data_IF_097429348793
#
_entry.id   IF_097429348793
#
_cell.length_a   1.000
_cell.length_b   1.000
_cell.length_c   1.000
_cell.angle_alpha   90.00
_cell.angle_beta   90.00
_cell.angle_gamma   90.00
#
_symmetry.space_group_name_H-M   'P 1'
#
loop_
_entity.id
_entity.type
_entity.pdbx_description
1 polymer ?
#
# COMPACT_ATOMS: atom_id res chain seq x y z
N UNK A 1 2.96 0.75 15.25
CA UNK A 1 2.38 1.42 14.61
C UNK A 1 1.37 2.62 14.90
N UNK A 2 1.31 3.71 14.37
CA UNK A 2 0.41 4.52 14.36
C UNK A 2 -1.20 4.41 14.55
N UNK A 3 -1.77 5.23 14.43
CA UNK A 3 -3.20 4.97 14.63
C UNK A 3 -3.56 6.68 14.59
N UNK A 4 -4.43 7.54 13.81
CA UNK A 4 -5.10 8.04 14.34
C UNK A 4 -5.65 8.64 13.54
N UNK A 5 -6.81 9.34 14.20
CA UNK A 5 -8.00 9.69 13.41
C UNK A 5 -7.95 11.23 12.35
N UNK A 6 -8.44 11.05 10.94
CA UNK A 6 -8.77 12.22 10.05
C UNK A 6 -10.08 12.70 9.86
N UNK A 7 -10.38 13.80 10.13
CA UNK A 7 -11.31 14.42 10.42
C UNK A 7 -12.05 14.85 8.65
N UNK A 8 -13.34 13.78 8.89
CA UNK A 8 -13.75 13.97 7.50
C UNK A 8 -13.02 12.61 6.49
N UNK A 9 -12.26 12.13 6.25
CA UNK A 9 -11.86 11.00 6.29
C UNK A 9 -11.88 9.78 7.09
N UNK A 10 -12.35 8.71 7.12
CA UNK A 10 -12.61 7.62 7.48
C UNK A 10 -11.20 6.70 7.68
N UNK A 11 -10.60 7.48 8.23
CA UNK A 11 -8.85 6.24 7.76
C UNK A 11 -8.90 5.87 9.51
N UNK A 12 -9.01 4.01 9.63
CA UNK A 12 -8.51 3.62 11.07
C UNK A 12 -6.97 3.88 11.01
N UNK A 13 -6.31 3.62 10.39
CA UNK A 13 -4.86 3.62 10.36
C UNK A 13 -4.29 3.92 9.48
N UNK A 14 -2.84 4.48 9.69
CA UNK A 14 -1.58 4.62 8.56
C UNK A 14 -0.56 4.07 8.87
N UNK A 15 -0.29 2.78 8.04
CA UNK A 15 0.92 2.76 8.62
C UNK A 15 2.22 2.57 6.95
N UNK A 16 3.43 2.70 8.35
CA UNK A 16 4.50 3.29 7.30
C UNK A 16 5.24 2.15 7.49
N UNK A 17 6.04 1.25 6.47
CA UNK A 17 7.17 0.97 6.42
C UNK A 17 8.60 1.03 6.74
N UNK A 18 9.53 1.04 6.52
CA UNK A 18 11.01 1.38 7.16
C UNK A 18 11.72 1.47 5.79
N UNK A 19 13.50 1.30 5.52
CA UNK A 19 14.08 0.57 4.54
C UNK A 19 14.47 -0.46 4.29
N UNK A 20 13.54 -1.42 5.37
CA UNK A 20 14.08 -2.66 5.05
C UNK A 20 12.45 -3.34 4.88
N UNK A 21 13.26 -4.43 4.85
CA UNK A 21 11.66 -5.80 3.73
C UNK A 21 10.89 -6.02 5.21
N UNK A 22 9.43 -5.80 4.86
CA UNK A 22 8.46 -6.01 6.29
C UNK A 22 7.36 -6.27 5.73
N UNK A 23 5.79 -6.93 6.48
CA UNK A 23 4.90 -6.85 6.61
C UNK A 23 4.12 -5.61 7.50
N UNK A 24 3.19 -5.15 6.78
CA UNK A 24 1.74 -3.96 6.88
C UNK A 24 0.80 -4.90 6.65
N UNK A 25 0.25 -4.61 8.20
CA UNK A 25 -1.17 -5.06 8.15
C UNK A 25 -1.95 -4.46 8.68
N UNK A 26 -2.69 -3.67 7.47
CA UNK A 26 -3.89 -2.86 7.66
C UNK A 26 -5.39 -3.53 8.72
N UNK A 27 -6.32 -3.24 8.71
CA UNK A 27 -7.29 -3.21 9.73
C UNK A 27 -8.73 -3.67 8.53
N UNK A 28 -9.48 -3.87 9.21
CA UNK A 28 -11.04 -4.08 8.48
C UNK A 28 -12.13 -2.60 8.05
N UNK A 29 -11.15 -1.88 8.65
CA UNK A 29 -11.49 -0.66 7.85
C UNK A 29 -11.10 0.44 7.00
N UNK A 30 -10.91 1.43 6.74
CA UNK A 30 -10.09 1.99 5.61
C UNK A 30 -8.86 2.48 6.16
N UNK A 31 -7.84 2.04 5.47
CA UNK A 31 -6.88 2.41 5.68
C UNK A 31 -5.57 3.10 4.89
N UNK A 32 -4.52 3.16 5.24
CA UNK A 32 -3.37 3.94 4.23
C UNK A 32 -2.31 3.18 4.36
N UNK A 33 -1.60 2.77 3.83
CA UNK A 33 -0.45 1.73 4.01
C UNK A 33 0.51 2.28 2.72
N UNK A 34 1.65 2.65 3.33
CA UNK A 34 3.07 3.05 2.67
C UNK A 34 4.22 2.25 2.65
N UNK A 35 4.75 1.39 1.82
CA UNK A 35 5.56 0.28 2.23
C UNK A 35 6.93 0.66 2.19
N UNK A 36 7.31 1.83 1.97
CA UNK A 36 8.91 2.71 2.17
C UNK A 36 9.89 1.79 1.12
N UNK A 37 11.16 1.81 1.16
CA UNK A 37 12.17 0.95 0.35
C UNK A 37 12.02 -0.41 1.24
N UNK A 38 12.46 -0.90 0.24
CA UNK A 38 12.89 -2.46 0.55
C UNK A 38 11.55 -3.19 -0.08
N UNK A 39 11.55 -4.66 -0.04
CA UNK A 39 10.48 -5.62 -0.58
C UNK A 39 9.61 -5.92 0.56
N UNK A 40 8.46 -5.79 0.46
CA UNK A 40 7.40 -5.56 1.44
C UNK A 40 6.22 -6.13 0.94
N UNK A 41 5.34 -6.90 2.18
CA UNK A 41 4.17 -7.03 1.40
C UNK A 41 3.12 -6.28 2.44
N UNK A 42 1.78 -6.49 1.75
CA UNK A 42 1.21 -5.19 2.25
C UNK A 42 -0.21 -5.58 2.23
N UNK A 43 -0.89 -5.97 2.95
CA UNK A 43 -2.32 -6.53 3.36
C UNK A 43 -3.60 -5.36 3.67
N UNK A 44 -4.44 -5.11 2.97
CA UNK A 44 -4.91 -4.31 3.20
C UNK A 44 -6.40 -4.63 3.84
N UNK A 45 -6.37 -6.23 3.28
CA UNK A 45 -7.95 -6.34 4.47
C UNK A 45 -9.00 -6.06 3.86
N UNK A 46 -10.29 -5.83 5.08
CA UNK A 46 -11.73 -5.58 4.08
C UNK A 46 -11.39 -3.80 4.16
N UNK A 47 -12.08 -2.94 3.99
CA UNK A 47 -12.38 -1.63 3.72
C UNK A 47 -11.93 -0.74 2.18
N UNK A 48 -11.97 -0.10 2.07
CA UNK A 48 -11.22 0.77 0.93
C UNK A 48 -10.19 1.48 1.54
N UNK A 49 -9.00 0.67 0.77
CA UNK A 49 -7.52 1.27 1.36
C UNK A 49 -6.94 2.06 0.68
N UNK A 50 -5.58 2.45 0.78
CA UNK A 50 -4.71 3.30 -0.05
C UNK A 50 -3.31 2.39 0.46
N UNK A 51 -2.71 2.10 -0.85
CA UNK A 51 -1.77 1.41 -0.79
C UNK A 51 -0.54 1.84 -1.63
N UNK A 52 0.45 2.79 -0.87
CA UNK A 52 1.44 3.16 -1.58
C UNK A 52 2.80 2.09 -1.52
N UNK A 53 2.94 1.60 -2.75
CA UNK A 53 4.04 0.97 -2.68
C UNK A 53 4.94 1.41 -3.76
N UNK A 54 4.59 1.91 -4.18
CA UNK A 54 5.81 2.96 -5.23
C UNK A 54 7.33 3.18 -4.64
N UNK A 55 8.42 2.59 -5.38
CA UNK A 55 9.80 3.01 -4.50
C UNK A 55 10.55 3.69 -5.49
N UNK A 56 10.18 4.21 -6.38
CA UNK A 56 10.79 5.13 -7.20
C UNK A 56 11.20 4.94 -8.64
N UNK A 57 12.06 5.56 -9.24
CA UNK A 57 12.17 5.09 -10.44
C UNK A 57 12.66 4.20 -10.19
N UNK A 58 14.21 4.39 -9.56
CA UNK A 58 15.16 3.85 -9.94
C UNK A 58 15.68 2.40 -8.78
N UNK A 59 14.57 2.34 -8.10
CA UNK A 59 14.17 0.88 -7.19
C UNK A 59 14.26 -0.36 -8.00
N UNK A 60 14.90 -1.39 -7.38
CA UNK A 60 14.59 -2.83 -7.50
C UNK A 60 14.08 -3.68 -6.72
N UNK A 61 13.24 -2.51 -5.72
CA UNK A 61 12.63 -3.79 -5.01
C UNK A 61 11.65 -4.18 -5.22
N UNK A 62 10.93 -5.30 -5.17
CA UNK A 62 9.38 -5.64 -5.29
C UNK A 62 8.65 -6.10 -4.52
N UNK A 63 7.77 -5.30 -4.21
CA UNK A 63 6.52 -4.88 -2.47
C UNK A 63 5.60 -6.11 -3.30
N UNK A 64 4.27 -6.94 -2.45
CA UNK A 64 3.55 -7.67 -2.68
C UNK A 64 2.37 -7.31 -2.43
N UNK A 65 1.09 -6.98 -3.15
CA UNK A 65 0.43 -6.04 -2.17
C UNK A 65 -1.02 -7.29 -2.42
N UNK A 66 -1.68 -7.60 -1.56
CA UNK A 66 -2.72 -8.02 -1.41
C UNK A 66 -4.00 -7.42 -0.84
N UNK A 67 -4.61 -6.86 -1.55
CA UNK A 67 -5.97 -5.66 -1.27
C UNK A 67 -7.07 -6.10 0.24
N UNK A 68 -7.54 -7.21 -0.88
CA UNK A 68 -8.38 -7.57 0.30
C UNK A 68 -9.95 -6.88 -0.39
N UNK A 69 -11.03 -7.32 0.52
CA UNK A 69 -12.30 -6.96 -0.19
C UNK A 69 -12.70 -5.56 0.14
N UNK A 70 -13.35 -4.76 -0.71
CA UNK A 70 -13.22 -2.98 -1.14
C UNK A 70 -12.85 -2.67 -2.66
N UNK A 71 -13.20 -1.38 -2.56
CA UNK A 71 -12.40 -0.97 -3.93
C UNK A 71 -11.40 0.03 -3.39
N UNK A 72 -9.82 -0.50 -3.57
CA UNK A 72 -8.53 -0.44 -3.11
C UNK A 72 -7.75 0.64 -4.23
N UNK A 73 -6.97 1.19 -3.28
CA UNK A 73 -6.50 2.19 -4.85
C UNK A 73 -4.98 1.98 -4.40
N UNK A 74 -4.10 1.25 -5.10
CA UNK A 74 -3.24 1.15 -4.95
C UNK A 74 -1.67 1.85 -6.29
N UNK A 75 -0.65 2.37 -5.76
CA UNK A 75 0.13 2.86 -6.06
C UNK A 75 1.66 2.07 -6.28
N UNK A 76 2.21 1.59 -7.51
CA UNK A 76 2.97 0.97 -7.44
C UNK A 76 4.19 1.28 -8.76
N UNK A 77 5.59 0.16 -8.47
CA UNK A 77 6.42 0.57 -9.60
C UNK A 77 6.09 -1.11 -10.14
N UNK A 78 6.59 -1.17 -11.60
CA UNK A 78 6.29 -2.32 -12.66
C UNK A 78 7.00 -3.31 -11.83
N UNK A 79 7.75 -3.50 -10.76
CA UNK A 79 8.61 -4.95 -10.70
C UNK A 79 7.55 -5.42 -9.05
N UNK A 80 6.47 -4.22 -8.94
CA UNK A 80 5.43 -5.39 -7.56
C UNK A 80 4.83 -5.68 -8.43
N UNK A 81 4.27 -6.67 -7.11
CA UNK A 81 3.33 -7.66 -7.61
C UNK A 81 2.29 -7.65 -7.08
N UNK A 82 1.13 -7.48 -7.65
CA UNK A 82 -0.33 -7.15 -7.22
C UNK A 82 -1.32 -8.23 -7.37
N UNK A 83 -2.25 -8.67 -6.46
CA UNK A 83 -2.77 -9.52 -6.39
C UNK A 83 -4.31 -8.93 -6.88
N UNK A 84 -5.27 -10.30 -7.43
CA UNK A 84 -6.29 -9.85 -8.37
C UNK A 84 -7.48 -9.40 -8.01
N UNK A 85 -7.79 -8.85 -6.19
CA UNK A 85 -8.56 -8.26 -5.29
C UNK A 85 -7.94 -7.06 -5.62
N UNK A 86 -7.32 -6.11 -5.94
CA UNK A 86 -6.96 -4.91 -6.35
C UNK A 86 -8.02 -3.91 -7.95
N UNK A 87 -8.74 -2.99 -7.07
CA UNK A 87 -9.71 -2.80 -8.33
C UNK A 87 -9.07 -1.79 -9.18
N UNK A 88 -8.47 -1.09 -8.36
CA UNK A 88 -7.74 0.54 -9.20
C UNK A 88 -6.19 0.37 -8.83
N UNK A 89 -5.63 0.44 -9.49
CA UNK A 89 -3.97 0.74 -9.25
C UNK A 89 -3.32 0.94 -10.56
N UNK A 90 -2.04 2.47 -10.11
CA UNK A 90 -1.42 2.83 -11.27
C UNK A 90 0.22 2.47 -10.85
N UNK A 91 0.67 2.78 -12.39
CA UNK A 91 1.97 2.68 -11.93
C UNK A 91 2.87 4.29 -11.64
N UNK A 92 3.65 3.93 -10.42
CA UNK A 92 4.70 5.36 -10.62
C UNK A 92 5.30 5.95 -11.87
N UNK A 93 4.78 6.76 -12.96
CA UNK A 93 5.92 6.92 -13.84
C UNK A 93 6.70 7.79 -13.86
N UNK A 94 6.74 8.48 -12.23
CA UNK A 94 7.76 9.95 -12.29
C UNK A 94 9.29 9.08 -12.99
N UNK A 95 9.27 8.04 -13.65
CA UNK A 95 10.58 8.18 -14.56
C UNK A 95 10.35 9.13 -15.79
N UNK A 96 10.10 9.98 -15.96
CA UNK A 96 10.57 10.59 -16.97
C UNK A 96 10.13 12.64 -16.64
#
# INVERSE_FOLDING_TARGET
MMVFLVTGVALAGSFYGTSGSEFLYGTSENDFLSAGPGDDELYGYEGDDVIYAADGTYSSSTDTIYCGEGNDFVVIDSNDLVSSDCEVYEFDLAVY
#
